data_IF_843235222895
#
_entry.id   IF_843235222895
#
_cell.length_a   1.000
_cell.length_b   1.000
_cell.length_c   1.000
_cell.angle_alpha   90.00
_cell.angle_beta   90.00
_cell.angle_gamma   90.00
#
_symmetry.space_group_name_H-M   'P 1'
#
loop_
_entity.id
_entity.type
_entity.pdbx_description
1 polymer ?
#
# COMPACT_ATOMS: atom_id res chain seq x y z
N UNK A 1 -16.72 -16.50 -6.65
CA UNK A 1 -16.98 -15.42 -6.79
C UNK A 1 -14.95 -15.10 -6.87
N UNK A 2 -15.00 -14.25 -7.65
CA UNK A 2 -13.49 -14.24 -8.92
C UNK A 2 -12.64 -12.99 -7.54
N UNK A 3 -11.68 -13.62 -7.12
CA UNK A 3 -11.01 -12.91 -5.87
C UNK A 3 -9.93 -12.08 -7.10
N UNK A 4 -10.60 -10.02 -7.09
CA UNK A 4 -9.66 -9.64 -7.58
C UNK A 4 -8.14 -9.75 -7.19
N UNK A 5 -7.43 -9.67 -7.23
CA UNK A 5 -5.47 -9.65 -6.83
C UNK A 5 -5.85 -8.09 -6.85
N UNK A 6 -5.25 -8.00 -5.54
CA UNK A 6 -5.00 -6.22 -5.40
C UNK A 6 -3.15 -6.90 -5.08
N UNK A 7 -2.54 -6.04 -6.24
CA UNK A 7 -1.04 -5.68 -5.56
C UNK A 7 -0.76 -4.68 -5.14
N UNK A 8 -0.11 -5.12 -4.08
CA UNK A 8 0.42 -5.03 -2.85
C UNK A 8 1.81 -4.45 -2.77
N UNK A 9 2.29 -3.20 -2.48
CA UNK A 9 3.59 -2.62 -2.44
C UNK A 9 3.95 -3.07 -0.81
N UNK A 10 5.48 -3.56 -0.33
CA UNK A 10 5.36 -3.84 0.85
C UNK A 10 6.85 -3.12 0.98
N UNK A 11 7.25 -2.46 2.01
CA UNK A 11 8.69 -1.50 2.51
C UNK A 11 9.05 -2.70 3.12
N UNK A 12 10.46 -3.05 3.44
CA UNK A 12 11.14 -3.74 4.28
C UNK A 12 12.02 -2.50 4.72
N UNK A 13 12.33 -3.07 5.94
CA UNK A 13 13.71 -2.33 6.64
C UNK A 13 15.09 -2.86 6.13
N UNK A 14 15.92 -2.28 6.59
CA UNK A 14 17.50 -2.28 6.53
C UNK A 14 17.61 -3.56 6.72
N UNK A 15 17.36 -3.97 8.03
CA UNK A 15 17.63 -5.22 8.77
C UNK A 15 16.89 -6.42 7.95
N UNK A 16 15.63 -6.65 7.50
CA UNK A 16 14.67 -7.13 7.29
C UNK A 16 15.32 -7.35 5.31
N UNK A 17 15.68 -6.97 4.97
CA UNK A 17 16.53 -6.60 3.45
C UNK A 17 17.47 -7.42 3.46
N UNK A 18 18.45 -7.18 4.45
CA UNK A 18 20.14 -8.16 4.74
C UNK A 18 19.38 -9.31 4.99
N UNK A 19 18.36 -9.55 6.02
CA UNK A 19 18.07 -10.97 6.42
C UNK A 19 17.67 -11.77 5.43
N UNK A 20 16.54 -11.14 4.44
CA UNK A 20 16.33 -12.02 3.05
C UNK A 20 17.10 -12.20 2.37
N UNK A 21 18.23 -11.22 2.07
CA UNK A 21 19.44 -11.49 1.26
C UNK A 21 20.03 -12.72 1.41
N UNK A 22 20.27 -13.07 2.46
CA UNK A 22 21.18 -14.08 3.17
C UNK A 22 20.14 -15.28 3.01
N UNK A 23 19.05 -15.46 3.07
CA UNK A 23 18.37 -16.62 3.11
C UNK A 23 18.10 -16.72 1.30
N UNK A 24 18.23 -16.06 0.44
CA UNK A 24 17.90 -16.40 -0.71
C UNK A 24 19.50 -16.65 -1.44
N UNK A 25 20.47 -16.36 -0.63
CA UNK A 25 21.77 -16.46 -0.93
C UNK A 25 22.00 -18.34 -0.90
N UNK A 26 21.53 -18.78 0.08
CA UNK A 26 21.18 -20.35 1.19
C UNK A 26 20.49 -20.88 -0.32
N UNK A 27 19.35 -20.05 -1.27
CA UNK A 27 18.66 -20.46 -1.66
C UNK A 27 17.90 -21.47 -0.80
N UNK A 28 18.02 -21.01 0.12
CA UNK A 28 15.69 -21.76 1.14
C UNK A 28 15.14 -20.46 0.38
N UNK A 29 13.98 -21.04 -0.28
CA UNK A 29 12.71 -20.42 -1.12
C UNK A 29 11.51 -20.90 0.31
N UNK A 30 11.93 -21.49 1.29
CA UNK A 30 11.02 -22.27 2.04
C UNK A 30 10.58 -21.37 3.46
N UNK A 31 11.76 -21.00 3.77
CA UNK A 31 12.35 -20.19 4.78
C UNK A 31 12.37 -18.69 4.22
N UNK A 32 12.30 -18.37 3.19
CA UNK A 32 12.21 -16.83 2.47
C UNK A 32 11.01 -16.44 2.45
N UNK A 33 9.65 -17.45 2.17
CA UNK A 33 8.24 -17.37 2.16
C UNK A 33 8.30 -17.29 3.48
N UNK A 34 8.36 -18.05 4.61
CA UNK A 34 8.51 -18.07 5.70
C UNK A 34 8.52 -16.38 6.64
N UNK A 35 9.58 -16.33 6.04
CA UNK A 35 10.16 -14.47 6.30
C UNK A 35 9.13 -13.44 6.14
N UNK A 36 9.23 -13.38 5.05
CA UNK A 36 8.20 -12.64 3.72
C UNK A 36 6.73 -12.54 4.40
N UNK A 37 6.11 -13.49 5.04
CA UNK A 37 4.77 -13.90 5.62
C UNK A 37 4.78 -13.33 7.16
N UNK A 38 5.94 -13.62 7.37
CA UNK A 38 6.18 -13.05 9.06
C UNK A 38 5.88 -11.37 9.29
N UNK A 39 7.45 -11.05 8.09
CA UNK A 39 7.28 -9.15 8.38
C UNK A 39 5.76 -8.95 7.95
N UNK A 40 4.89 -9.44 6.58
CA UNK A 40 3.95 -9.10 6.48
C UNK A 40 2.84 -8.98 7.91
N UNK A 41 2.91 -9.83 8.14
CA UNK A 41 1.91 -10.28 9.62
C UNK A 41 1.89 -9.00 9.99
N UNK A 42 3.37 -9.03 10.46
CA UNK A 42 3.94 -7.52 11.56
C UNK A 42 2.99 -6.67 11.14
N UNK A 43 3.56 -5.48 10.19
CA UNK A 43 3.58 -4.59 9.64
C UNK A 43 1.72 -4.63 9.52
N UNK A 44 1.18 -5.72 9.15
CA UNK A 44 -0.37 -5.93 9.34
C UNK A 44 -0.84 -5.40 10.76
N UNK A 45 -0.02 -5.76 11.59
CA UNK A 45 -0.51 -5.68 13.19
C UNK A 45 -0.05 -4.42 13.65
N UNK A 46 1.08 -3.89 13.10
CA UNK A 46 1.49 -2.67 13.64
C UNK A 46 0.21 -1.58 12.74
N UNK A 47 -0.08 -1.65 11.31
CA UNK A 47 -1.06 -1.29 10.66
C UNK A 47 -2.69 -1.26 11.51
N UNK A 48 -2.97 -2.11 12.27
CA UNK A 48 -4.10 -1.97 13.01
C UNK A 48 -4.39 -1.36 14.08
N UNK A 49 -3.07 -1.01 14.90
CA UNK A 49 -2.85 -0.39 15.97
C UNK A 49 -3.72 1.24 15.72
N UNK A 50 -4.71 1.44 16.32
CA UNK A 50 -4.86 2.83 15.90
C UNK A 50 -4.32 4.49 16.05
N UNK A 51 -2.95 4.00 16.47
CA UNK A 51 -2.22 5.06 16.38
C UNK A 51 -1.58 5.47 14.78
N UNK A 52 -1.64 4.32 14.17
CA UNK A 52 -0.67 4.37 12.48
C UNK A 52 -1.91 4.76 11.25
N UNK A 53 -1.90 5.82 11.69
CA UNK A 53 -2.70 6.71 10.39
C UNK A 53 -1.18 7.33 10.09
N UNK A 54 -1.40 7.12 8.32
CA UNK A 54 -0.02 7.33 7.56
C UNK A 54 -0.41 8.96 7.52
N UNK A 55 0.99 9.61 8.01
CA UNK A 55 1.15 11.07 8.05
C UNK A 55 2.07 11.31 7.04
N UNK A 56 1.07 11.87 5.94
CA UNK A 56 1.51 12.30 4.32
C UNK A 56 2.18 13.67 4.82
N UNK A 57 3.43 14.23 4.39
CA UNK A 57 4.09 15.18 4.79
C UNK A 57 4.20 15.69 3.18
N UNK A 58 3.09 16.22 2.83
CA UNK A 58 2.83 17.00 1.12
C UNK A 58 1.03 17.32 1.50
N UNK A 59 0.23 17.52 1.88
CA UNK A 59 -1.28 17.41 1.71
C UNK A 59 -1.60 19.03 2.69
N UNK A 60 -1.75 20.06 2.36
CA UNK A 60 -2.34 21.43 2.54
C UNK A 60 -3.63 21.26 1.89
N UNK A 61 -4.79 20.65 3.07
CA UNK A 61 -6.17 21.19 2.33
C UNK A 61 -7.14 20.14 1.70
N UNK A 62 -7.82 20.17 1.97
CA UNK A 62 -9.32 18.92 1.57
C UNK A 62 -8.78 17.82 0.26
N UNK A 63 -9.65 17.35 1.01
CA UNK A 63 -10.14 15.76 0.29
C UNK A 63 -10.36 16.25 -0.54
N UNK A 64 -9.53 15.72 -1.92
CA UNK A 64 -10.96 15.21 -2.78
C UNK A 64 -11.37 14.29 -2.78
N UNK A 65 -12.75 14.14 -2.63
CA UNK A 65 -13.73 13.12 -3.01
C UNK A 65 -13.92 12.69 -4.17
N UNK A 66 -12.82 11.99 -4.75
CA UNK A 66 -13.17 11.54 -6.16
C UNK A 66 -12.18 10.25 -6.33
N UNK A 67 -13.10 9.26 -5.98
CA UNK A 67 -13.16 7.79 -6.76
C UNK A 67 -14.54 7.22 -6.85
N UNK A 68 -15.65 7.96 -7.25
CA UNK A 68 -16.19 7.52 -7.87
C UNK A 68 -16.31 7.18 -9.83
N UNK A 69 -16.34 6.33 -9.91
CA UNK A 69 -16.28 5.28 -11.18
C UNK A 69 -17.39 6.09 -12.74
N UNK A 70 -17.33 6.57 -13.46
CA UNK A 70 -18.32 6.25 -14.92
C UNK A 70 -18.52 7.53 -15.56
N UNK A 71 -18.06 7.18 -16.85
CA UNK A 71 -18.98 7.56 -17.80
C UNK A 71 -19.78 9.32 -18.00
N UNK A 72 -19.20 10.20 -18.35
CA UNK A 72 -19.74 10.94 -19.68
C UNK A 72 -20.59 12.71 -18.88
N UNK A 73 -20.11 13.42 -20.18
CA UNK A 73 -20.86 14.54 -20.52
C UNK A 73 -20.72 15.60 -19.77
N UNK A 74 -19.48 16.15 -21.07
CA UNK A 74 -19.34 17.96 -21.18
C UNK A 74 -20.61 18.55 -20.74
N UNK A 75 -20.08 20.16 -20.22
CA UNK A 75 -20.95 21.46 -20.61
C UNK A 75 -19.56 22.39 -19.99
N UNK A 76 -18.89 23.77 -20.43
CA UNK A 76 -18.48 24.03 -20.23
C UNK A 76 -19.60 25.45 -19.16
N UNK A 77 -18.63 26.80 -18.47
CA UNK A 77 -20.02 27.69 -17.76
C UNK A 77 -20.04 28.68 -18.34
N UNK A 78 -21.47 29.01 -18.19
CA UNK A 78 -22.08 30.29 -18.53
C UNK A 78 -21.04 31.13 -18.31
N UNK A 79 -21.46 32.72 -18.35
CA UNK A 79 -20.79 34.01 -17.92
C UNK A 79 -22.30 34.03 -18.37
N UNK A 80 -22.25 35.36 -16.73
CA UNK A 80 -23.86 36.19 -16.89
C UNK A 80 -22.75 37.05 -16.88
N UNK A 81 -24.07 38.38 -17.75
CA UNK A 81 -23.62 39.90 -18.13
C UNK A 81 -23.99 40.44 -16.96
#
# INVERSE_FOLDING_TARGET
MAFKAIKTVVTLGADDLVRLQEILMDEDKEEAVAFLRDVIGEKVRCAQVETHRPEFEGGTGKEPSHYIHGDGIHSPPKKDD
#
